data_IF_765737698254
#
_entry.id   IF_765737698254
#
_cell.length_a   1.000
_cell.length_b   1.000
_cell.length_c   1.000
_cell.angle_alpha   90.00
_cell.angle_beta   90.00
_cell.angle_gamma   90.00
#
_symmetry.space_group_name_H-M   'P 1'
#
loop_
_entity.id
_entity.type
_entity.pdbx_description
1 polymer ?
#
# COMPACT_ATOMS: atom_id res chain seq x y z
N UNK A 1 -11.15 12.94 -11.67
CA UNK A 1 -9.85 12.56 -12.30
C UNK A 1 -8.47 13.31 -11.40
N UNK A 2 -8.42 13.91 -10.78
CA UNK A 2 -7.22 14.70 -9.70
C UNK A 2 -7.14 13.02 -9.17
N UNK A 3 -8.33 12.63 -8.07
CA UNK A 3 -8.08 11.86 -6.70
C UNK A 3 -7.88 10.43 -7.64
N UNK A 4 -8.39 9.89 -8.72
CA UNK A 4 -8.47 8.59 -9.49
C UNK A 4 -6.89 8.58 -9.72
N UNK A 5 -6.35 9.86 -10.36
CA UNK A 5 -5.04 9.65 -10.63
C UNK A 5 -4.01 9.39 -9.72
N UNK A 6 -4.61 10.12 -8.48
CA UNK A 6 -3.61 10.31 -6.85
C UNK A 6 -3.11 8.25 -6.84
N UNK A 7 -4.72 7.74 -7.39
CA UNK A 7 -5.35 6.57 -6.27
C UNK A 7 -4.13 5.66 -7.97
N UNK A 8 -4.23 5.75 -9.05
CA UNK A 8 -3.51 5.04 -10.34
C UNK A 8 -2.12 5.11 -9.68
N UNK A 9 -1.67 6.08 -9.32
CA UNK A 9 -0.13 6.15 -8.95
C UNK A 9 0.25 5.47 -7.74
N UNK A 10 -0.64 5.69 -6.76
CA UNK A 10 -0.47 4.32 -5.57
C UNK A 10 -0.43 2.95 -5.30
N UNK A 11 -1.37 2.81 -6.55
CA UNK A 11 -1.41 1.13 -7.10
C UNK A 11 -0.40 1.17 -7.57
N UNK A 12 0.56 1.87 -8.76
CA UNK A 12 1.93 1.51 -9.39
C UNK A 12 3.09 1.37 -8.49
N UNK A 13 2.92 2.51 -7.24
CA UNK A 13 3.99 2.00 -6.49
C UNK A 13 3.77 0.61 -6.11
N UNK A 14 2.68 0.53 -5.19
CA UNK A 14 2.37 -1.10 -4.57
C UNK A 14 2.88 -1.73 -5.93
N UNK A 15 2.56 -2.02 -7.08
CA UNK A 15 3.06 -2.69 -7.64
C UNK A 15 4.89 -3.14 -8.17
N UNK A 16 5.39 -1.67 -8.11
CA UNK A 16 6.95 -1.37 -8.14
C UNK A 16 6.87 -2.53 -6.78
N UNK A 17 6.79 -1.95 -5.58
CA UNK A 17 7.61 -2.40 -4.25
C UNK A 17 7.27 -3.95 -4.21
N UNK A 18 5.95 -4.33 -4.88
CA UNK A 18 6.24 -6.17 -4.77
C UNK A 18 6.82 -6.63 -5.89
N UNK A 19 7.44 -6.11 -6.93
CA UNK A 19 8.50 -6.31 -8.01
C UNK A 19 9.38 -6.77 -7.40
N UNK A 20 9.91 -5.61 -6.45
CA UNK A 20 11.53 -5.71 -5.85
C UNK A 20 11.26 -6.40 -4.98
N UNK A 21 10.33 -6.16 -3.86
CA UNK A 21 9.93 -7.48 -2.81
C UNK A 21 10.46 -9.16 -3.33
N UNK A 22 9.90 -9.27 -4.63
CA UNK A 22 10.30 -10.54 -5.28
C UNK A 22 11.34 -10.83 -5.50
N UNK A 23 12.09 -9.88 -6.17
CA UNK A 23 13.41 -9.91 -6.74
C UNK A 23 14.32 -10.64 -5.12
N UNK A 24 14.04 -9.43 -4.53
CA UNK A 24 14.86 -9.57 -2.99
C UNK A 24 14.74 -11.12 -2.78
N UNK A 25 13.19 -11.20 -2.65
CA UNK A 25 12.71 -12.80 -1.89
C UNK A 25 13.85 -14.22 -2.57
N UNK A 26 13.56 -13.52 -4.20
CA UNK A 26 14.18 -14.64 -4.80
C UNK A 26 15.14 -14.63 -5.34
N UNK A 27 16.24 -14.15 -4.63
CA UNK A 27 18.13 -13.62 -5.24
C UNK A 27 18.54 -14.67 -4.60
N UNK A 28 18.03 -15.81 -3.94
CA UNK A 28 19.30 -16.57 -3.66
C UNK A 28 20.58 -16.62 -2.40
N UNK A 29 20.14 -15.29 -1.83
CA UNK A 29 20.87 -14.62 -1.03
C UNK A 29 20.83 -15.74 0.61
N UNK A 30 22.16 -15.83 0.94
CA UNK A 30 21.93 -16.74 2.01
C UNK A 30 20.77 -16.01 3.42
N UNK A 31 21.39 -14.69 3.17
CA UNK A 31 20.32 -13.72 4.10
C UNK A 31 19.55 -12.65 3.06
N UNK A 32 18.06 -12.14 3.43
CA UNK A 32 17.77 -10.95 2.74
C UNK A 32 18.45 -9.72 3.22
N UNK A 33 18.32 -9.01 2.73
CA UNK A 33 18.29 -7.45 3.20
C UNK A 33 16.67 -6.84 4.01
N UNK A 34 16.82 -7.37 5.26
CA UNK A 34 15.54 -7.31 5.80
C UNK A 34 15.09 -5.59 5.83
N UNK A 35 16.33 -4.83 5.82
CA UNK A 35 15.67 -3.53 5.69
C UNK A 35 14.70 -2.94 4.67
N UNK A 36 15.79 -3.26 3.12
CA UNK A 36 14.74 -3.37 2.08
C UNK A 36 13.70 -4.22 1.61
N UNK A 37 13.26 -5.20 2.46
CA UNK A 37 12.10 -6.00 2.53
C UNK A 37 11.29 -5.10 3.30
N UNK A 38 11.92 -4.80 5.06
CA UNK A 38 10.76 -3.80 5.50
C UNK A 38 10.32 -2.54 4.35
N UNK A 39 11.61 -1.76 4.18
CA UNK A 39 10.98 -0.53 3.32
C UNK A 39 10.02 -0.64 2.18
N UNK A 40 10.09 -1.65 1.43
CA UNK A 40 9.38 -2.00 0.26
C UNK A 40 7.51 -2.44 0.73
N UNK A 41 7.97 -3.00 2.15
CA UNK A 41 6.85 -3.58 2.25
C UNK A 41 5.69 -2.89 3.09
N UNK A 42 6.41 -2.24 4.12
CA UNK A 42 6.10 -0.56 4.29
C UNK A 42 5.23 0.60 3.67
N UNK A 43 6.20 0.62 2.25
CA UNK A 43 5.65 1.42 1.51
C UNK A 43 4.84 0.92 0.67
N UNK A 44 4.09 -0.27 0.35
CA UNK A 44 3.36 -0.86 -0.33
C UNK A 44 2.12 -0.83 0.27
N UNK A 45 1.96 -1.16 1.85
CA UNK A 45 1.39 -1.29 3.07
C UNK A 45 0.53 0.35 2.97
N UNK A 46 0.90 1.53 3.12
CA UNK A 46 0.90 2.66 2.60
C UNK A 46 0.38 3.44 1.99
N UNK A 47 0.35 2.91 0.72
CA UNK A 47 0.32 3.41 -0.81
C UNK A 47 -0.98 2.31 -1.02
N UNK A 48 -1.39 0.94 -0.32
CA UNK A 48 -2.17 0.12 -0.82
C UNK A 48 -3.72 0.97 -0.02
N UNK A 49 -3.42 1.45 0.89
CA UNK A 49 -4.38 1.83 2.41
C UNK A 49 -4.60 3.25 2.11
N UNK A 50 -3.73 3.79 1.29
CA UNK A 50 -4.62 5.24 0.57
C UNK A 50 -5.02 4.95 -0.84
N UNK A 51 -5.29 3.87 -1.49
CA UNK A 51 -6.32 4.25 -2.46
C UNK A 51 -7.55 3.75 -1.46
N UNK A 52 -7.38 3.30 -0.67
CA UNK A 52 -9.18 3.02 -0.10
C UNK A 52 -9.69 4.54 0.57
N UNK A 53 -8.79 4.99 1.05
CA UNK A 53 -8.40 6.79 2.14
C UNK A 53 -9.23 7.48 0.77
N UNK A 54 -10.64 8.13 1.32
CA UNK A 54 -11.59 8.83 0.12
C UNK A 54 -10.62 10.14 0.09
N UNK A 55 -10.10 10.53 -1.26
CA UNK A 55 -9.39 11.96 -1.59
C UNK A 55 -9.92 13.31 -0.46
N UNK A 56 -10.06 14.40 -1.02
CA UNK A 56 -10.22 15.82 -0.78
C UNK A 56 -11.74 16.16 -1.91
N UNK A 57 -11.78 15.07 -2.69
CA UNK A 57 -12.70 15.41 -3.33
C UNK A 57 -13.57 13.91 -3.40
N UNK A 58 -13.50 13.47 -2.17
CA UNK A 58 -14.40 12.30 -2.21
C UNK A 58 -14.29 10.62 -3.03
N UNK A 59 -13.30 11.03 -3.91
CA UNK A 59 -12.87 9.75 -4.53
C UNK A 59 -11.83 8.55 -3.80
N UNK A 60 -11.88 7.59 -3.89
CA UNK A 60 -11.16 6.63 -3.52
C UNK A 60 -11.70 5.15 -3.73
N UNK A 61 -11.07 4.21 -3.62
CA UNK A 61 -11.79 2.89 -3.89
C UNK A 61 -12.43 2.19 -2.68
N UNK A 62 -13.54 1.12 -2.55
CA UNK A 62 -14.36 0.97 -1.67
C UNK A 62 -13.86 -1.00 -2.15
N UNK A 63 -15.06 -1.48 -1.04
CA UNK A 63 -15.05 -2.97 -1.07
C UNK A 63 -15.49 -3.61 -1.97
N UNK A 64 -16.33 -2.76 -2.61
CA UNK A 64 -17.24 -3.23 -4.10
C UNK A 64 -15.78 -3.43 -5.06
N UNK A 65 -14.95 -2.34 -4.83
CA UNK A 65 -14.09 -2.56 -5.89
C UNK A 65 -12.97 -3.44 -5.93
N UNK A 66 -12.95 -4.34 -4.80
CA UNK A 66 -12.03 -5.41 -4.32
C UNK A 66 -13.04 -6.41 -5.00
N UNK A 67 -14.02 -6.20 -4.66
CA UNK A 67 -15.07 -7.55 -4.90
C UNK A 67 -14.99 -7.62 -6.82
N UNK A 68 -15.42 -6.76 -7.28
CA UNK A 68 -15.35 -6.59 -8.30
C UNK A 68 -14.12 -6.96 -9.22
N UNK A 69 -12.81 -7.45 -8.55
CA UNK A 69 -11.62 -7.59 -9.67
C UNK A 69 -12.13 -9.07 -10.14
N UNK A 70 -12.69 -9.92 -9.01
CA UNK A 70 -13.24 -11.08 -9.62
C UNK A 70 -12.42 -12.12 -9.76
N UNK A 71 -10.98 -11.58 -8.73
CA UNK A 71 -9.74 -12.51 -8.67
C UNK A 71 -10.13 -13.79 -7.47
N UNK A 72 -9.71 -14.95 -7.73
CA UNK A 72 -10.24 -16.14 -6.80
C UNK A 72 -9.69 -15.97 -5.58
N UNK A 73 -10.62 -16.62 -4.77
CA UNK A 73 -10.01 -16.44 -3.30
C UNK A 73 -10.49 -15.76 -2.15
N UNK A 74 -10.41 -15.60 -1.31
CA UNK A 74 -10.85 -14.84 0.02
C UNK A 74 -9.92 -13.10 -0.52
N UNK A 75 -10.40 -12.88 -1.72
CA UNK A 75 -9.94 -11.32 -1.89
C UNK A 75 -10.05 -10.11 -0.58
N UNK A 76 -11.52 -10.38 -0.30
CA UNK A 76 -11.98 -9.27 0.78
C UNK A 76 -11.03 -9.22 2.00
N UNK A 77 -11.32 -10.61 2.58
CA UNK A 77 -10.22 -11.12 3.49
C UNK A 77 -8.70 -10.60 3.38
N UNK A 78 -8.08 -10.62 2.51
CA UNK A 78 -6.41 -10.15 2.07
C UNK A 78 -6.89 -8.92 1.97
N UNK A 79 -7.54 -8.18 1.70
CA UNK A 79 -7.90 -6.82 1.79
C UNK A 79 -7.68 -6.01 3.26
N UNK A 80 -9.04 -7.00 4.27
CA UNK A 80 -8.79 -6.12 5.21
C UNK A 80 -7.43 -6.64 5.95
N UNK A 81 -7.04 -7.64 5.84
CA UNK A 81 -5.39 -8.01 6.11
C UNK A 81 -4.62 -7.03 6.10
N UNK A 82 -4.17 -6.59 4.98
CA UNK A 82 -3.63 -5.71 4.68
C UNK A 82 -3.91 -4.23 5.20
N UNK A 83 -5.16 -3.81 5.38
CA UNK A 83 -5.41 -2.95 6.11
C UNK A 83 -5.26 -2.98 7.72
N UNK A 84 -4.82 -3.79 7.97
CA UNK A 84 -4.65 -4.49 9.55
C UNK A 84 -3.40 -4.00 9.58
N UNK A 85 -2.59 -5.00 9.11
CA UNK A 85 -1.07 -4.55 8.83
C UNK A 85 -0.52 -3.35 8.09
N UNK A 86 -1.16 -2.92 7.53
CA UNK A 86 -0.57 -0.89 7.85
C UNK A 86 -0.93 -0.80 9.06
N UNK A 87 -1.72 -0.83 9.99
CA UNK A 87 -2.57 0.02 11.21
C UNK A 87 -1.36 -0.62 12.54
N UNK A 88 -0.62 -1.92 12.57
CA UNK A 88 0.30 -2.43 13.07
C UNK A 88 1.56 -1.63 12.62
N UNK A 89 2.14 -2.05 11.16
CA UNK A 89 3.26 -1.08 11.23
C UNK A 89 3.01 0.14 11.73
N UNK A 90 2.32 1.18 11.57
CA UNK A 90 1.96 2.50 11.32
C UNK A 90 1.96 3.10 12.96
N UNK A 91 1.61 2.12 13.90
CA UNK A 91 1.73 2.35 15.35
C UNK A 91 2.63 2.48 16.57
N UNK A 92 2.85 3.94 16.72
CA UNK A 92 3.74 4.45 17.06
C UNK A 92 4.32 3.88 18.49
N UNK A 93 3.41 3.17 19.32
CA UNK A 93 3.32 2.43 20.27
C UNK A 93 4.05 1.04 20.52
N UNK A 94 4.04 0.26 19.04
CA UNK A 94 4.54 -1.08 19.08
C UNK A 94 5.78 -0.93 17.95
N UNK A 95 6.87 -1.89 18.50
CA UNK A 95 7.96 -2.11 17.44
C UNK A 95 7.69 -3.25 16.52
N UNK A 96 7.63 -2.65 14.95
CA UNK A 96 6.88 -3.75 14.18
C UNK A 96 7.99 -5.19 13.67
N UNK A 97 9.47 -4.68 14.09
CA UNK A 97 10.46 -5.70 14.06
C UNK A 97 10.82 -6.63 15.19
N UNK A 98 10.37 -6.32 16.42
CA UNK A 98 10.50 -6.98 17.64
C UNK A 98 9.88 -7.26 18.60
N UNK A 99 9.02 -8.13 19.25
CA UNK A 99 8.89 -7.64 20.64
C UNK A 99 9.24 -8.11 21.38
N UNK A 100 9.32 -7.20 22.85
CA UNK A 100 10.40 -7.19 23.80
C UNK A 100 9.34 -8.16 25.71
N UNK A 101 10.04 -8.64 26.19
CA UNK A 101 9.60 -8.99 27.32
C UNK A 101 10.80 -8.98 28.49
N UNK A 102 10.37 -8.07 29.50
CA UNK A 102 11.35 -8.09 30.92
C UNK A 102 10.67 -9.07 31.39
N UNK A 103 11.70 -9.29 32.56
CA UNK A 103 11.28 -10.14 33.87
C UNK A 103 12.49 -10.52 34.59
N UNK A 104 12.11 -10.69 35.87
CA UNK A 104 12.98 -11.04 37.09
C UNK A 104 13.39 -12.32 36.59
N UNK A 105 14.90 -12.76 36.72
CA UNK A 105 15.86 -13.62 36.91
C UNK A 105 15.71 -13.97 38.32
N UNK A 106 15.24 -15.31 38.75
CA UNK A 106 15.38 -15.45 40.31
C UNK A 106 15.77 -17.31 40.59
N UNK A 107 16.66 -16.81 41.65
CA UNK A 107 17.76 -17.60 42.48
C UNK A 107 16.53 -19.57 42.40
N UNK A 108 17.04 -20.49 43.27
CA UNK A 108 16.39 -21.62 43.48
C UNK A 108 15.44 -21.65 45.17
N UNK A 109 15.66 -20.26 45.37
CA UNK A 109 15.16 -20.10 46.68
C UNK A 109 13.99 -18.97 46.44
N UNK A 110 13.70 -18.89 45.14
CA UNK A 110 12.79 -17.34 44.24
C UNK A 110 12.75 -15.91 44.58
N UNK A 111 14.14 -15.65 45.33
CA UNK A 111 14.91 -14.68 45.25
C UNK A 111 15.16 -13.86 43.73
N UNK A 112 14.61 -12.39 43.78
CA UNK A 112 14.98 -11.60 42.78
C UNK A 112 16.78 -11.84 42.59
N UNK A 113 17.56 -12.49 41.54
CA UNK A 113 18.84 -11.83 41.07
C UNK A 113 19.32 -11.15 40.28
N UNK A 114 17.89 -10.49 39.35
CA UNK A 114 18.73 -10.24 38.19
C UNK A 114 17.17 -10.08 37.55
N UNK A 115 17.34 -9.26 36.20
CA UNK A 115 16.15 -8.73 35.35
C UNK A 115 16.90 -9.83 33.81
N UNK A 116 15.87 -10.44 33.05
CA UNK A 116 16.43 -10.92 31.83
C UNK A 116 15.13 -9.68 30.92
N UNK A 117 15.91 -9.98 29.92
CA UNK A 117 15.34 -9.12 28.87
C UNK A 117 15.38 -9.79 27.72
N UNK A 118 14.60 -10.27 27.02
CA UNK A 118 13.96 -11.37 25.75
C UNK A 118 13.30 -10.62 24.58
N UNK A 119 13.57 -10.94 23.23
CA UNK A 119 13.21 -10.18 22.53
C UNK A 119 12.49 -11.54 21.49
N UNK A 120 11.74 -11.02 20.75
CA UNK A 120 11.30 -11.98 19.59
C UNK A 120 11.00 -11.28 17.98
N UNK A 121 11.67 -11.79 17.07
CA UNK A 121 11.31 -10.93 16.04
C UNK A 121 10.29 -11.66 14.88
N UNK A 122 9.64 -10.53 14.34
CA UNK A 122 8.52 -10.63 13.58
C UNK A 122 8.66 -11.26 12.60
N UNK A 123 7.51 -12.43 12.13
CA UNK A 123 7.77 -12.84 10.81
C UNK A 123 8.42 -12.09 9.33
N UNK A 124 9.49 -12.16 8.81
CA UNK A 124 9.49 -11.37 7.11
C UNK A 124 8.34 -11.66 6.34
N UNK A 125 8.22 -10.33 5.03
CA UNK A 125 6.97 -10.78 4.31
C UNK A 125 7.17 -11.99 3.70
N UNK A 126 6.72 -12.81 3.34
CA UNK A 126 6.66 -14.46 2.21
C UNK A 126 6.46 -13.57 0.89
N UNK A 127 7.01 -14.90 0.07
CA UNK A 127 6.76 -14.35 -1.09
C UNK A 127 5.12 -14.56 -2.08
N UNK A 128 4.74 -15.58 -1.35
CA UNK A 128 3.27 -15.99 -1.16
C UNK A 128 2.64 -14.16 -0.77
N UNK A 129 2.73 -14.14 0.18
CA UNK A 129 1.76 -12.54 0.47
C UNK A 129 2.09 -11.42 -0.24
N UNK A 130 3.69 -11.57 -1.15
CA UNK A 130 3.97 -10.05 -2.14
C UNK A 130 3.10 -10.87 -3.05
N UNK A 131 3.24 -11.69 -3.63
CA UNK A 131 2.39 -12.24 -4.75
C UNK A 131 1.00 -12.05 -4.88
N UNK A 132 -0.05 -12.33 -3.85
CA UNK A 132 -1.27 -11.97 -3.53
C UNK A 132 -1.41 -10.74 -4.12
N UNK A 133 -0.88 -9.75 -2.82
CA UNK A 133 -0.83 -8.44 -3.03
C UNK A 133 -0.46 -7.89 -4.51
N UNK A 134 0.27 -8.03 -5.30
CA UNK A 134 0.57 -7.97 -6.69
C UNK A 134 -0.52 -8.23 -7.12
N UNK A 135 -1.01 -9.55 -7.13
CA UNK A 135 -2.39 -9.50 -8.28
C UNK A 135 -3.50 -8.95 -7.99
N UNK A 136 -3.78 -8.62 -6.64
CA UNK A 136 -4.70 -7.22 -6.08
C UNK A 136 -4.53 -5.79 -6.76
N UNK A 137 -3.30 -5.60 -6.74
CA UNK A 137 -3.26 -4.16 -6.88
C UNK A 137 -2.96 -3.90 -8.33
N UNK A 138 -2.87 -5.18 -8.93
CA UNK A 138 -2.71 -5.27 -10.66
C UNK A 138 -4.35 -5.07 -11.02
N UNK A 139 -5.24 -5.73 -10.51
CA UNK A 139 -6.82 -5.58 -11.08
C UNK A 139 -7.59 -4.36 -10.30
N UNK A 140 -6.95 -3.70 -9.03
CA UNK A 140 -7.81 -2.73 -8.72
C UNK A 140 -7.12 -1.70 -9.99
N UNK A 141 -6.01 -1.85 -10.29
CA UNK A 141 -5.06 -0.65 -11.40
C UNK A 141 -6.04 -0.94 -12.68
N UNK A 142 -6.64 -1.67 -13.20
CA UNK A 142 -7.11 -1.57 -14.19
C UNK A 142 -8.65 -1.30 -14.36
N UNK A 143 -9.15 -1.48 -12.87
CA UNK A 143 -10.65 -0.77 -12.45
C UNK A 143 -10.38 0.86 -12.62
N UNK A 144 -9.34 1.31 -12.01
CA UNK A 144 -9.08 2.85 -11.57
C UNK A 144 -8.87 3.27 -13.14
N UNK A 145 -7.85 2.58 -14.15
CA UNK A 145 -7.48 2.86 -15.59
C UNK A 145 -8.79 3.35 -16.54
N UNK A 146 -9.82 2.43 -16.15
CA UNK A 146 -11.09 2.41 -16.88
C UNK A 146 -11.99 3.70 -16.57
N UNK A 147 -11.89 3.48 -14.83
CA UNK A 147 -12.73 4.83 -15.04
C UNK A 147 -11.78 6.50 -15.23
N UNK A 148 -10.64 6.20 -15.57
CA UNK A 148 -9.92 7.60 -15.54
C UNK A 148 -10.00 8.27 -17.05
N UNK A 149 -10.11 6.64 -18.47
CA UNK A 149 -10.21 7.15 -18.98
C UNK A 149 -11.83 7.27 -19.50
N UNK A 150 -13.01 6.61 -19.26
CA UNK A 150 -14.27 7.04 -19.28
C UNK A 150 -14.49 8.93 -18.69
N UNK A 151 -13.83 9.05 -17.05
CA UNK A 151 -14.05 10.21 -17.17
C UNK A 151 -13.19 11.67 -17.75
N UNK A 152 -11.73 11.15 -18.66
CA UNK A 152 -11.53 11.65 -19.73
C UNK A 152 -12.05 12.08 -20.76
N UNK A 153 -12.73 11.31 -21.30
CA UNK A 153 -13.32 10.95 -22.31
C UNK A 153 -14.88 12.20 -22.01
N UNK A 154 -15.66 12.05 -20.59
CA UNK A 154 -16.47 12.85 -20.44
C UNK A 154 -15.99 14.37 -20.51
N UNK A 155 -15.04 14.88 -19.86
CA UNK A 155 -14.31 15.86 -19.40
C UNK A 155 -14.10 16.20 -20.96
N UNK A 156 -12.90 15.65 -21.90
CA UNK A 156 -12.76 16.42 -23.39
C UNK A 156 -14.11 16.63 -23.90
N UNK A 157 -14.92 15.57 -23.84
CA UNK A 157 -16.27 15.94 -24.64
C UNK A 157 -17.45 17.29 -24.20
N UNK A 158 -17.13 17.73 -23.12
CA UNK A 158 -17.67 18.85 -22.31
C UNK A 158 -16.81 19.65 -22.92
N UNK A 159 -15.60 19.80 -22.70
CA UNK A 159 -14.78 20.53 -22.79
C UNK A 159 -14.47 20.79 -24.56
N UNK A 160 -14.32 20.29 -25.57
CA UNK A 160 -14.80 20.07 -27.16
C UNK A 160 -15.78 21.33 -27.34
N UNK A 161 -17.21 20.66 -26.47
CA UNK A 161 -18.27 21.32 -26.85
C UNK A 161 -18.11 23.18 -26.77
N UNK A 162 -17.41 23.67 -25.67
CA UNK A 162 -17.21 25.08 -25.53
C UNK A 162 -17.09 25.95 -25.77
N UNK A 163 -17.70 27.25 -25.91
CA UNK A 163 -17.33 28.45 -26.78
C UNK A 163 -16.12 29.10 -26.38
N UNK A 164 -14.98 29.40 -26.96
CA UNK A 164 -14.06 29.65 -26.76
C UNK A 164 -14.02 30.94 -25.88
N UNK A 165 -14.74 31.95 -25.53
CA UNK A 165 -14.93 32.78 -23.89
C UNK A 165 -15.35 32.10 -22.60
N UNK A 166 -15.43 30.82 -23.20
CA UNK A 166 -16.15 29.90 -21.45
C UNK A 166 -14.58 29.21 -21.69
N UNK A 167 -13.60 28.59 -22.51
CA UNK A 167 -12.54 27.58 -22.47
C UNK A 167 -11.31 28.67 -21.98
N UNK A 168 -11.31 29.78 -22.20
CA UNK A 168 -10.25 30.83 -21.55
C UNK A 168 -10.28 31.67 -20.31
N UNK A 169 -11.50 31.29 -19.67
CA UNK A 169 -11.97 30.86 -18.01
C UNK A 169 -11.09 29.65 -17.40
N UNK A 170 -11.21 28.78 -18.39
CA UNK A 170 -10.79 27.66 -18.06
C UNK A 170 -9.32 27.79 -17.34
N UNK A 171 -8.67 27.51 -15.93
CA UNK A 171 -7.47 27.40 -15.10
C UNK A 171 -6.43 26.54 -16.05
N UNK A 172 -5.53 27.70 -16.58
CA UNK A 172 -4.10 26.95 -17.47
C UNK A 172 -3.17 26.68 -16.43
N UNK A 173 -2.83 25.28 -17.00
CA UNK A 173 -1.83 24.67 -16.65
C UNK A 173 -0.43 25.04 -17.33
N UNK A 174 0.32 25.52 -16.71
CA UNK A 174 1.40 25.88 -16.99
C UNK A 174 2.43 24.46 -17.12
N UNK A 175 2.53 23.75 -17.80
CA UNK A 175 3.55 23.05 -17.67
C UNK A 175 5.02 23.28 -17.41
N UNK A 176 5.79 23.11 -16.51
CA UNK A 176 7.25 23.60 -16.25
C UNK A 176 7.55 22.02 -16.41
N UNK A 177 8.63 21.71 -17.53
CA UNK A 177 9.09 20.58 -17.90
C UNK A 177 10.64 21.22 -16.54
N UNK A 178 10.58 20.02 -15.63
CA UNK A 178 12.18 20.30 -14.71
C UNK A 178 13.09 19.77 -15.64
N UNK A 179 14.27 20.68 -15.31
CA UNK A 179 15.41 20.61 -16.05
C UNK A 179 16.02 19.30 -15.67
#
# INVERSE_FOLDING_TARGET
MADLAAVFEDLQTVLRCCERLVTELDAGRPEPDDLALEAYWTTALLSYTRCFTPGPRGTGLTEDDVTATELPGDVVGWHQMLMQLRERVADPGVNPRESFSVGASQDASGHAEGIAVASTRQPSVDAVSVRQTGAVAYALSRIVDERLTAQQGVVFTAVAAMARPALDKLALLHLTVPE
#
